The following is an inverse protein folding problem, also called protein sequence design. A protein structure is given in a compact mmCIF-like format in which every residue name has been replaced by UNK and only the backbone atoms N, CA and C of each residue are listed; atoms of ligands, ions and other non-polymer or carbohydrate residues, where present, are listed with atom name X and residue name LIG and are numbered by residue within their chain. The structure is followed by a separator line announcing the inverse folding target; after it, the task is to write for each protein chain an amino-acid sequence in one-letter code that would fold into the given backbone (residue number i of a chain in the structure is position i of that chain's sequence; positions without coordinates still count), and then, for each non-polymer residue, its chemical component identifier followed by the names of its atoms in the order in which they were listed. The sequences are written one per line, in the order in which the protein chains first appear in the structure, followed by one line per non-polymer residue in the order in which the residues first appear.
data_IF_029207248187
#
_entry.id   IF_029207248187
#
_cell.length_a   1.000
_cell.length_b   1.000
_cell.length_c   1.000
_cell.angle_alpha   90.00
_cell.angle_beta   90.00
_cell.angle_gamma   90.00
#
_symmetry.space_group_name_H-M   'P 1'
#
loop_
_entity.id
_entity.type
_entity.pdbx_description
1 polymer ?
#
# COMPACT_ATOMS: atom_id res chain seq x y z
N UNK A 1 6.81 0.69 1.89
CA UNK A 1 6.66 -0.08 3.36
C UNK A 1 7.03 -1.72 3.10
N UNK A 2 5.73 -2.02 2.53
CA UNK A 2 5.59 -3.80 2.52
C UNK A 2 6.96 -4.02 0.90
N UNK A 3 6.98 -2.92 -0.12
CA UNK A 3 7.76 -2.93 -0.75
C UNK A 3 9.34 -2.33 -0.61
N UNK A 4 9.66 -2.26 0.55
CA UNK A 4 10.91 -1.76 1.35
C UNK A 4 11.21 -3.26 2.12
N UNK A 5 10.48 -4.06 1.83
CA UNK A 5 10.84 -5.66 2.97
C UNK A 5 9.50 -6.37 3.54
N UNK A 6 10.00 -7.23 4.15
CA UNK A 6 8.69 -8.36 5.28
C UNK A 6 8.28 -7.56 6.59
N UNK A 7 7.27 -7.62 6.92
CA UNK A 7 7.21 -6.97 8.39
C UNK A 7 5.75 -7.70 8.93
N UNK A 8 6.09 -7.64 10.15
CA UNK A 8 4.62 -8.38 10.69
C UNK A 8 3.39 -7.71 10.70
N UNK A 9 2.40 -8.07 11.18
CA UNK A 9 1.29 -7.74 11.74
C UNK A 9 1.37 -6.00 12.28
N UNK A 10 2.07 -6.34 13.27
CA UNK A 10 1.85 -5.31 14.32
C UNK A 10 2.93 -4.13 13.67
N UNK A 11 4.22 -4.30 13.24
CA UNK A 11 4.82 -3.85 12.52
C UNK A 11 3.86 -2.81 11.57
N UNK A 12 2.85 -3.28 10.94
CA UNK A 12 1.88 -2.63 10.19
C UNK A 12 1.08 -1.66 10.55
N UNK A 13 0.41 -2.59 11.63
CA UNK A 13 -0.72 -1.78 12.35
C UNK A 13 0.31 -0.67 13.46
N UNK A 14 1.63 -0.50 13.67
CA UNK A 14 2.02 0.60 14.32
C UNK A 14 2.35 1.62 13.11
N UNK A 15 3.14 1.69 12.27
CA UNK A 15 3.27 2.53 11.14
C UNK A 15 2.10 3.07 10.41
N UNK A 16 0.68 2.22 10.43
CA UNK A 16 -0.48 2.93 10.26
C UNK A 16 -1.23 3.64 10.95
N UNK A 17 -1.01 3.57 12.07
CA UNK A 17 -1.15 4.15 13.47
C UNK A 17 -3.39 3.28 13.72
N UNK A 18 -2.94 2.11 13.12
CA UNK A 18 -4.35 1.37 13.10
C UNK A 18 -4.74 0.04 14.22
N UNK A 19 -5.58 -0.07 14.73
CA UNK A 19 -5.87 -1.59 15.43
C UNK A 19 -5.12 -2.94 14.36
N UNK A 20 -4.71 -3.70 15.35
CA UNK A 20 -4.18 -4.96 14.71
C UNK A 20 -5.03 -5.63 14.35
N UNK A 21 -6.89 -5.84 14.42
CA UNK A 21 -7.82 -6.23 14.07
C UNK A 21 -8.24 -5.73 12.57
N UNK A 22 -8.27 -4.49 12.55
CA UNK A 22 -8.41 -3.53 11.33
C UNK A 22 -7.28 -3.97 10.29
N UNK A 23 -6.32 -3.99 10.55
CA UNK A 23 -4.88 -4.17 9.96
C UNK A 23 -5.03 -5.71 9.46
N UNK A 24 -5.50 -6.61 10.16
CA UNK A 24 -5.78 -8.30 9.96
C UNK A 24 -6.69 -8.18 9.13
N UNK A 25 -7.83 -7.55 9.02
CA UNK A 25 -9.02 -7.80 7.98
C UNK A 25 -8.36 -7.46 6.61
N UNK A 26 -7.70 -6.29 6.66
CA UNK A 26 -7.49 -5.96 5.14
C UNK A 26 -6.18 -6.41 4.89
N UNK A 27 -4.83 -7.24 5.60
CA UNK A 27 -4.08 -8.05 5.19
C UNK A 27 -4.74 -9.41 4.83
N UNK A 28 -5.82 -10.32 5.09
CA UNK A 28 -6.47 -10.88 4.94
C UNK A 28 -6.85 -11.51 3.71
N UNK A 29 -7.94 -9.73 3.40
CA UNK A 29 -8.08 -9.51 2.12
C UNK A 29 -7.34 -9.39 0.92
N UNK A 30 -5.83 -9.05 0.94
CA UNK A 30 -5.04 -9.04 0.02
C UNK A 30 -4.23 -9.98 0.25
N UNK A 31 -4.09 -11.13 0.65
CA UNK A 31 -3.89 -12.29 0.94
C UNK A 31 -4.80 -13.20 -0.58
N UNK A 32 -6.11 -12.81 0.28
CA UNK A 32 -7.38 -13.79 -0.41
C UNK A 32 -7.23 -12.80 -2.50
N UNK A 33 -6.22 -11.94 -2.23
CA UNK A 33 -6.22 -10.99 -3.73
C UNK A 33 -4.98 -11.01 -4.21
N UNK A 34 -4.04 -12.11 -4.01
CA UNK A 34 -2.75 -12.60 -4.08
C UNK A 34 -1.74 -11.34 -4.04
N UNK A 35 -1.95 -10.31 -3.68
CA UNK A 35 -1.17 -8.91 -3.98
C UNK A 35 -0.41 -8.96 -2.84
N UNK A 36 -0.51 -9.75 -1.65
CA UNK A 36 0.49 -9.93 -0.71
C UNK A 36 0.55 -11.49 -0.24
N UNK A 37 1.80 -12.22 0.51
CA UNK A 37 2.08 -13.31 0.99
C UNK A 37 2.40 -13.35 2.06
N UNK A 38 2.04 -14.30 3.15
CA UNK A 38 2.73 -15.08 4.38
C UNK A 38 3.83 -15.51 4.33
N UNK A 39 4.91 -15.08 4.77
CA UNK A 39 6.59 -15.61 4.68
C UNK A 39 6.74 -16.48 5.69
N UNK A 40 6.11 -16.45 6.69
CA UNK A 40 6.75 -16.81 8.49
C UNK A 40 5.63 -16.31 9.14
N UNK A 41 5.66 -17.26 10.18
CA UNK A 41 4.42 -17.14 11.32
C UNK A 41 5.91 -17.13 12.54
N UNK A 42 6.10 -16.31 13.22
CA UNK A 42 7.00 -15.89 14.27
C UNK A 42 6.25 -15.81 15.66
N UNK A 43 6.31 -16.72 16.63
CA UNK A 43 5.35 -16.72 17.35
C UNK A 43 3.89 -16.82 17.42
N UNK A 44 3.30 -15.52 17.74
CA UNK A 44 1.54 -15.74 17.04
C UNK A 44 1.77 -14.20 15.76
N UNK A 45 2.77 -14.07 15.23
CA UNK A 45 3.11 -12.73 14.50
C UNK A 45 3.06 -13.08 12.99
N UNK A 46 2.27 -13.11 12.00
CA UNK A 46 2.40 -13.42 10.99
C UNK A 46 2.92 -12.32 9.90
N UNK A 47 3.99 -12.90 8.97
CA UNK A 47 5.02 -11.64 8.52
C UNK A 47 4.47 -12.08 7.01
N UNK A 48 4.43 -10.82 6.56
CA UNK A 48 4.22 -10.69 4.88
C UNK A 48 5.18 -9.40 4.24
N UNK A 49 5.11 -10.19 3.28
CA UNK A 49 5.79 -9.57 1.57
C UNK A 49 4.68 -9.47 1.07
N UNK A 50 5.43 -8.60 0.09
CA UNK A 50 4.35 -7.96 -1.57
C UNK A 50 4.73 -9.41 -2.29
N UNK A 51 3.42 -9.58 -3.19
CA UNK A 51 3.95 -10.42 -4.80
C UNK A 51 4.15 -9.62 -5.48
N UNK A 52 4.59 -10.33 -6.95
CA UNK A 52 4.95 -9.30 -7.89
C UNK A 52 3.38 -8.87 -8.52
N UNK A 53 2.67 -9.70 -8.47
CA UNK A 53 0.77 -8.91 -8.87
C UNK A 53 0.41 -8.02 -8.11
N UNK A 54 1.07 -8.08 -6.66
CA UNK A 54 0.80 -6.96 -5.62
C UNK A 54 1.71 -5.84 -6.32
N UNK A 55 2.78 -5.64 -6.56
CA UNK A 55 4.10 -4.82 -7.04
C UNK A 55 3.22 -3.92 -8.29
N UNK A 56 2.99 -4.93 -9.58
CA UNK A 56 2.32 -4.44 -10.78
C UNK A 56 1.12 -3.80 -10.74
N UNK A 57 0.10 -4.19 -9.42
CA UNK A 57 -0.87 -3.57 -9.48
C UNK A 57 -0.88 -2.20 -8.67
N UNK A 58 0.25 -2.30 -8.02
CA UNK A 58 0.57 -1.04 -7.57
C UNK A 58 1.41 0.07 -8.52
N UNK A 59 2.12 -0.22 -9.30
CA UNK A 59 2.68 0.16 -10.20
C UNK A 59 1.65 1.32 -11.17
N UNK A 60 0.43 0.77 -11.71
CA UNK A 60 -0.66 0.61 -12.09
C UNK A 60 -1.27 1.40 -11.91
N UNK A 61 -1.21 1.96 -10.39
CA UNK A 61 -2.38 2.76 -9.35
C UNK A 61 -1.31 4.06 -9.36
N UNK A 62 -0.01 4.15 -9.42
CA UNK A 62 0.75 5.00 -9.05
C UNK A 62 1.00 5.67 -10.33
N UNK A 63 0.97 5.34 -11.88
CA UNK A 63 1.14 6.00 -12.83
C UNK A 63 -0.43 7.00 -13.07
N UNK A 64 -1.51 6.29 -12.47
CA UNK A 64 -2.92 6.73 -12.63
C UNK A 64 -3.03 8.31 -11.53
N UNK A 65 -2.34 8.00 -9.96
CA UNK A 65 -2.32 8.66 -9.34
C UNK A 65 -1.57 9.97 -10.27
N UNK A 66 -0.81 9.87 -10.13
CA UNK A 66 0.77 11.20 -11.02
C UNK A 66 0.22 11.53 -12.18
N UNK A 67 -0.90 11.18 -12.75
CA UNK A 67 -1.85 11.84 -14.07
C UNK A 67 -2.66 12.94 -13.28
N UNK A 68 -3.20 12.11 -12.53
CA UNK A 68 -4.54 12.84 -11.76
C UNK A 68 -3.41 14.44 -10.85
N UNK A 69 -2.50 14.08 -9.93
CA UNK A 69 -1.86 15.09 -9.62
C UNK A 69 -1.88 16.13 -10.59
N UNK A 70 -0.66 15.93 -11.78
CA UNK A 70 -0.74 16.67 -12.82
C UNK A 70 -1.98 17.74 -13.65
N UNK A 71 -2.78 16.94 -13.62
CA UNK A 71 -3.85 17.57 -13.92
C UNK A 71 -4.41 18.35 -13.28
N UNK A 72 -4.65 18.17 -11.83
CA UNK A 72 -4.85 18.74 -10.98
C UNK A 72 -3.99 20.52 -11.06
N UNK A 73 -2.66 20.10 -10.73
CA UNK A 73 -1.72 21.44 -11.06
C UNK A 73 -1.75 22.14 -12.64
N UNK A 74 -2.19 21.63 -13.77
CA UNK A 74 -2.94 22.78 -14.40
C UNK A 74 -3.85 23.07 -14.40
N UNK A 75 -5.17 22.57 -13.99
CA UNK A 75 -6.39 23.16 -13.74
C UNK A 75 -5.97 24.66 -12.36
N UNK A 76 -5.34 24.22 -11.64
CA UNK A 76 -5.08 25.39 -10.40
C UNK A 76 -3.92 26.55 -11.49
N UNK A 77 -3.19 26.21 -11.60
CA UNK A 77 -1.93 26.62 -12.39
C UNK A 77 -2.91 27.76 -13.48
N UNK A 78 -3.50 27.12 -14.57
CA UNK A 78 -4.67 27.79 -15.29
C UNK A 78 -5.27 28.62 -14.74
N UNK A 79 -5.80 28.64 -13.28
CA UNK A 79 -7.14 29.27 -13.10
C UNK A 79 -6.40 30.04 -12.11
N UNK A 80 -5.25 30.42 -11.46
CA UNK A 80 -4.78 31.05 -10.53
C UNK A 80 -3.51 31.90 -11.13
N UNK A 81 -2.88 31.32 -12.24
CA UNK A 81 -1.91 32.37 -13.13
C UNK A 81 -0.65 32.02 -12.55
N UNK A 82 -0.50 30.40 -12.13
CA UNK A 82 0.77 30.21 -11.31
C UNK A 82 1.92 31.17 -13.03
N UNK A 83 2.57 31.82 -13.06
CA UNK A 83 3.64 32.51 -13.79
C UNK A 83 4.99 32.48 -13.01
#
# INVERSE_FOLDING_TARGET
MLLEGELSLSEIAEYLGLSKEKVKRETNRLLKSELIEMKAVIGDEPIFSITRAGIDKLIVQYYLLKSIIKEMEEIICSTFECS
#
